data_IF_930348995962
#
_entry.id   IF_930348995962
#
_cell.length_a   1.000
_cell.length_b   1.000
_cell.length_c   1.000
_cell.angle_alpha   90.00
_cell.angle_beta   90.00
_cell.angle_gamma   90.00
#
_symmetry.space_group_name_H-M   'P 1'
#
loop_
_entity.id
_entity.type
_entity.pdbx_description
1 polymer ?
#
# COMPACT_ATOMS: atom_id res chain seq x y z
N UNK A 1 50.13 22.50 18.81
CA UNK A 1 48.85 21.75 19.89
C UNK A 1 47.60 22.62 19.71
N UNK A 2 47.88 23.50 19.91
CA UNK A 2 46.47 24.52 19.81
C UNK A 2 45.18 24.21 18.31
N UNK A 3 45.82 24.57 17.13
CA UNK A 3 46.01 24.18 16.14
C UNK A 3 44.88 23.09 16.19
N UNK A 4 45.67 21.76 16.41
CA UNK A 4 44.94 20.36 16.59
C UNK A 4 43.76 20.19 17.32
N UNK A 5 43.56 21.23 18.35
CA UNK A 5 42.37 20.93 19.04
C UNK A 5 40.98 22.00 18.18
N UNK A 6 41.61 22.86 17.72
CA UNK A 6 40.59 23.87 16.89
C UNK A 6 40.20 23.23 15.96
N UNK A 7 40.76 22.40 15.43
CA UNK A 7 40.58 21.63 13.59
C UNK A 7 39.78 20.50 14.06
N UNK A 8 39.69 19.81 15.31
CA UNK A 8 38.90 18.83 16.49
C UNK A 8 37.69 19.73 16.64
N UNK A 9 37.63 20.65 16.92
CA UNK A 9 36.00 21.08 17.51
C UNK A 9 35.50 21.67 16.12
N UNK A 10 36.03 21.88 15.38
CA UNK A 10 35.69 22.83 13.66
C UNK A 10 34.77 21.03 13.57
N UNK A 11 35.12 20.09 13.33
CA UNK A 11 34.90 18.97 12.88
C UNK A 11 34.14 18.09 13.34
N UNK A 12 33.66 18.80 14.88
CA UNK A 12 32.98 17.73 16.42
C UNK A 12 31.33 19.00 15.52
N UNK A 13 31.86 20.08 15.42
CA UNK A 13 30.46 21.75 15.22
C UNK A 13 29.84 21.45 14.15
N UNK A 14 30.79 20.69 12.94
CA UNK A 14 30.21 20.31 11.12
C UNK A 14 29.35 19.26 11.51
N UNK A 15 30.03 18.09 12.15
CA UNK A 15 29.56 16.90 12.29
C UNK A 15 28.20 16.78 13.22
N UNK A 16 28.16 17.72 14.09
CA UNK A 16 27.22 17.57 14.99
C UNK A 16 25.94 18.81 14.50
N UNK A 17 26.28 19.67 13.32
CA UNK A 17 24.92 19.89 12.80
C UNK A 17 24.69 19.21 11.66
N UNK A 18 25.66 18.16 10.88
CA UNK A 18 25.31 17.72 10.11
C UNK A 18 24.29 16.42 9.54
N UNK A 19 24.79 15.54 10.96
CA UNK A 19 24.20 14.42 11.90
C UNK A 19 22.63 14.72 11.83
N UNK A 20 22.45 15.52 12.88
CA UNK A 20 20.40 15.80 12.84
C UNK A 20 20.41 16.40 11.82
N UNK A 21 20.71 17.34 10.33
CA UNK A 21 20.26 17.61 9.19
C UNK A 21 19.68 16.44 8.53
N UNK A 22 20.55 15.30 8.73
CA UNK A 22 20.31 13.79 7.44
C UNK A 22 19.15 13.02 8.36
N UNK A 23 19.69 13.29 9.76
CA UNK A 23 17.65 12.57 10.33
C UNK A 23 17.07 13.08 9.83
N UNK A 24 16.82 14.23 10.25
CA UNK A 24 15.41 15.25 9.94
C UNK A 24 15.22 15.09 8.45
N UNK A 25 15.85 15.32 7.62
CA UNK A 25 15.68 14.55 6.22
C UNK A 25 15.21 13.07 5.81
N UNK A 26 15.75 12.50 6.22
CA UNK A 26 15.32 11.52 6.32
C UNK A 26 14.21 10.88 6.93
N UNK A 27 13.48 11.73 8.15
CA UNK A 27 12.56 11.33 8.47
C UNK A 27 11.24 11.78 7.61
N UNK A 28 11.71 13.57 7.11
CA UNK A 28 10.67 14.04 5.89
C UNK A 28 10.35 13.35 4.84
N UNK A 29 11.70 12.28 4.28
CA UNK A 29 12.00 11.16 3.29
C UNK A 29 10.42 10.48 3.41
N UNK A 30 10.82 9.78 4.85
CA UNK A 30 9.83 8.76 5.52
C UNK A 30 8.46 8.62 5.42
N UNK A 31 8.15 10.19 5.62
CA UNK A 31 7.41 10.47 5.75
C UNK A 31 6.00 10.81 4.73
N UNK A 32 6.98 11.48 3.70
CA UNK A 32 6.32 11.48 2.48
C UNK A 32 6.36 10.06 1.66
N UNK A 33 6.78 8.91 1.58
CA UNK A 33 6.78 8.14 1.41
C UNK A 33 5.70 7.35 2.33
N UNK A 34 5.59 7.28 3.32
CA UNK A 34 4.33 7.04 4.23
C UNK A 34 2.92 7.64 3.79
N UNK A 35 3.01 8.81 2.99
CA UNK A 35 1.81 9.66 3.06
C UNK A 35 1.25 9.25 1.66
N UNK A 36 2.32 9.05 0.43
CA UNK A 36 2.05 8.46 -0.41
C UNK A 36 1.20 7.02 -0.77
N UNK A 37 1.90 6.24 0.11
CA UNK A 37 1.31 4.73 0.06
C UNK A 37 0.27 4.60 0.58
N UNK A 38 -0.35 5.46 1.80
CA UNK A 38 -1.82 5.76 2.28
C UNK A 38 -2.43 6.40 1.12
N UNK A 39 -1.95 7.00 0.19
CA UNK A 39 -3.11 7.68 -1.10
C UNK A 39 -2.85 6.77 -1.92
N UNK A 40 -2.26 5.72 -2.16
CA UNK A 40 -1.91 5.21 -3.32
C UNK A 40 -3.35 3.68 -2.72
N UNK A 41 -3.23 3.45 -1.72
CA UNK A 41 -3.96 2.36 -1.29
C UNK A 41 -5.31 2.46 -0.99
N UNK A 42 -5.53 3.80 -0.41
CA UNK A 42 -7.03 4.90 -0.69
C UNK A 42 -7.30 4.52 -2.29
N UNK A 43 -6.59 5.11 -3.10
CA UNK A 43 -7.07 5.14 -4.30
C UNK A 43 -7.06 3.69 -4.90
N UNK A 44 -6.43 3.17 -4.73
CA UNK A 44 -6.59 1.33 -5.27
C UNK A 44 -7.81 1.20 -4.59
N UNK A 45 -8.17 0.99 -3.12
CA UNK A 45 -9.80 0.38 -2.20
C UNK A 45 -10.53 1.24 -2.91
N UNK A 46 -10.58 2.96 -2.94
CA UNK A 46 -11.54 3.20 -4.00
C UNK A 46 -12.13 2.65 -5.08
N UNK A 47 -11.30 2.62 -6.12
CA UNK A 47 -11.56 1.58 -7.44
C UNK A 47 -12.21 0.43 -7.36
N UNK A 48 -11.10 -0.30 -6.31
CA UNK A 48 -11.58 -1.84 -6.34
C UNK A 48 -12.79 -1.83 -5.93
N UNK A 49 -13.20 -0.97 -4.55
CA UNK A 49 -14.88 -0.86 -3.97
C UNK A 49 -15.60 -0.59 -4.92
N UNK A 50 -15.70 0.51 -5.98
CA UNK A 50 -16.80 1.61 -6.86
C UNK A 50 -16.71 0.62 -8.06
N UNK A 51 -15.52 -0.37 -8.65
CA UNK A 51 -15.72 -1.15 -10.07
C UNK A 51 -16.37 -2.46 -9.15
N UNK A 52 -16.36 -3.49 -7.81
CA UNK A 52 -17.30 -4.27 -7.28
C UNK A 52 -18.51 -3.48 -7.21
N UNK A 53 -19.23 -2.81 -6.57
CA UNK A 53 -20.55 -2.15 -6.58
C UNK A 53 -21.19 -1.77 -8.05
N UNK A 54 -20.44 -1.37 -8.70
CA UNK A 54 -21.06 -0.98 -10.18
C UNK A 54 -21.56 -2.42 -10.84
N UNK A 55 -20.32 -3.00 -10.68
CA UNK A 55 -21.00 -4.82 -11.36
C UNK A 55 -22.10 -5.33 -10.79
N UNK A 56 -22.10 -5.50 -9.39
CA UNK A 56 -23.24 -5.69 -8.91
C UNK A 56 -24.54 -5.16 -8.99
N UNK A 57 -24.57 -4.12 -9.87
CA UNK A 57 -25.65 -3.43 -9.92
C UNK A 57 -25.88 -3.42 -11.59
N UNK A 58 -25.45 -4.06 -12.52
CA UNK A 58 -24.73 -4.54 -13.78
C UNK A 58 -24.75 -2.76 -14.67
N UNK A 59 -24.11 -1.78 -13.73
CA UNK A 59 -23.86 -0.93 -14.38
C UNK A 59 -22.31 -0.72 -15.13
N UNK A 60 -22.30 0.38 -16.14
CA UNK A 60 -21.64 0.18 -17.30
C UNK A 60 -19.97 0.47 -16.78
N UNK A 61 -18.92 -0.28 -16.62
CA UNK A 61 -17.63 -0.15 -16.10
C UNK A 61 -16.76 0.38 -17.34
N UNK A 62 -17.04 0.29 -17.80
CA UNK A 62 -16.34 0.73 -19.60
C UNK A 62 -16.01 2.01 -20.06
N UNK A 63 -15.45 2.44 -20.51
CA UNK A 63 -14.77 3.82 -21.17
C UNK A 63 -13.96 3.90 -20.67
N UNK A 64 -13.36 5.50 -21.28
CA UNK A 64 -11.66 5.91 -21.30
C UNK A 64 -11.21 6.34 -19.80
N UNK A 65 -12.47 6.82 -19.38
CA UNK A 65 -12.54 7.55 -17.65
C UNK A 65 -11.96 6.44 -16.72
N UNK A 66 -13.10 5.58 -16.52
CA UNK A 66 -12.66 4.03 -16.12
C UNK A 66 -11.71 3.50 -16.01
N UNK A 67 -11.32 3.74 -17.05
CA UNK A 67 -9.51 2.91 -17.87
C UNK A 67 -8.59 3.87 -17.10
N UNK A 68 -9.00 4.65 -17.47
CA UNK A 68 -7.97 5.91 -16.91
C UNK A 68 -7.41 5.64 -15.21
N UNK A 69 -8.65 5.94 -14.50
CA UNK A 69 -8.70 5.93 -13.19
C UNK A 69 -8.48 4.61 -12.86
N UNK A 70 -8.63 2.95 -13.08
CA UNK A 70 -8.41 1.87 -13.00
C UNK A 70 -6.70 1.85 -13.44
N UNK A 71 -5.98 1.97 -14.38
CA UNK A 71 -4.56 2.37 -14.35
C UNK A 71 -3.86 3.14 -13.61
N UNK A 72 -4.66 4.51 -13.37
CA UNK A 72 -3.89 5.47 -12.45
C UNK A 72 -3.68 4.37 -10.80
N UNK A 73 -4.87 3.95 -10.49
CA UNK A 73 -4.66 2.88 -9.01
C UNK A 73 -3.90 2.11 -8.91
N UNK A 74 -3.94 1.61 -10.22
CA UNK A 74 -2.72 0.14 -9.96
C UNK A 74 -1.06 0.73 -10.45
N UNK A 75 -0.97 1.54 -10.49
CA UNK A 75 0.19 2.46 -11.24
C UNK A 75 0.79 3.35 -9.54
N UNK A 76 -0.36 3.74 -8.84
CA UNK A 76 -0.18 3.89 -7.47
C UNK A 76 0.11 2.89 -6.53
N UNK A 77 -0.35 1.55 -6.81
CA UNK A 77 -0.85 0.91 -5.79
C UNK A 77 1.09 -0.17 -6.30
N UNK A 78 1.28 -0.15 -7.74
CA UNK A 78 2.31 -1.05 -8.09
C UNK A 78 3.78 0.31 -7.72
N UNK A 79 3.82 1.14 -7.33
CA UNK A 79 5.05 2.33 -6.97
C UNK A 79 5.10 2.34 -5.31
N UNK A 80 4.34 2.01 -4.55
CA UNK A 80 4.23 2.07 -3.13
C UNK A 80 4.20 1.11 -2.53
N UNK A 81 3.29 0.15 -3.02
CA UNK A 81 2.82 -0.96 -2.36
C UNK A 81 4.23 -2.09 -1.76
N UNK A 82 4.02 -2.48 -0.55
CA UNK A 82 5.38 -3.86 -0.63
C UNK A 82 5.30 -5.14 -1.58
N UNK A 83 6.24 -5.71 -1.80
CA UNK A 83 5.94 -7.02 -1.84
C UNK A 83 4.44 -7.86 -2.10
N UNK A 84 4.36 -7.98 -0.30
CA UNK A 84 3.35 -8.69 -0.16
C UNK A 84 2.33 -8.95 -0.30
N UNK A 85 1.60 -7.22 -0.35
CA UNK A 85 0.78 -6.54 -1.29
C UNK A 85 0.48 -6.63 -2.71
N UNK A 86 1.67 -6.52 -3.35
CA UNK A 86 1.88 -7.34 -4.88
C UNK A 86 1.81 -8.42 -5.55
N UNK A 87 1.93 -9.58 -4.50
CA UNK A 87 2.32 -10.87 -4.51
C UNK A 87 0.83 -11.28 -4.03
N UNK A 88 0.07 -11.10 -2.97
CA UNK A 88 -1.18 -11.19 -2.60
C UNK A 88 -2.15 -10.56 -3.69
N UNK A 89 -1.83 -9.60 -4.35
CA UNK A 89 -2.74 -8.94 -5.56
C UNK A 89 -2.86 -9.67 -6.97
N UNK A 90 -1.73 -9.79 -6.94
CA UNK A 90 -1.08 -10.81 -8.29
C UNK A 90 -1.97 -12.12 -8.36
N UNK A 91 -2.06 -12.77 -7.41
CA UNK A 91 -2.51 -14.26 -6.82
C UNK A 91 -3.70 -14.11 -7.02
N UNK A 92 -4.49 -12.98 -6.68
CA UNK A 92 -5.85 -12.60 -7.11
C UNK A 92 -6.52 -12.18 -8.60
N UNK A 93 -5.83 -11.48 -8.88
CA UNK A 93 -5.97 -11.47 -10.53
C UNK A 93 -5.92 -12.57 -11.39
N UNK A 94 -4.70 -13.34 -10.89
CA UNK A 94 -4.49 -14.55 -11.74
C UNK A 94 -5.50 -15.69 -11.42
N UNK A 95 -6.35 -15.52 -10.41
CA UNK A 95 -7.28 -16.36 -9.62
C UNK A 95 -8.71 -15.73 -10.27
N UNK A 96 -8.90 -14.34 -10.31
CA UNK A 96 -10.30 -13.90 -11.30
C UNK A 96 -10.43 -14.13 -12.59
N UNK A 97 -9.08 -14.60 -13.16
CA UNK A 97 -8.89 -14.86 -14.77
C UNK A 97 -9.32 -15.98 -15.05
N UNK A 98 -9.73 -16.83 -13.82
CA UNK A 98 -10.16 -18.23 -13.93
C UNK A 98 -12.19 -18.45 -14.42
N UNK A 99 -12.00 -19.05 -15.43
CA UNK A 99 -13.65 -19.45 -15.88
C UNK A 99 -14.51 -20.18 -14.66
N UNK A 100 -13.80 -20.57 -13.60
CA UNK A 100 -14.98 -21.33 -12.56
C UNK A 100 -14.51 -20.48 -11.42
N UNK A 101 -15.15 -19.93 -10.92
CA UNK A 101 -14.88 -19.14 -9.43
C UNK A 101 -15.73 -19.32 -8.52
N UNK A 102 -15.02 -20.32 -7.86
CA UNK A 102 -15.12 -20.51 -6.49
C UNK A 102 -15.21 -18.78 -5.54
N UNK A 103 -16.24 -18.40 -5.16
CA UNK A 103 -16.67 -17.17 -4.12
C UNK A 103 -15.58 -17.42 -3.04
N UNK A 104 -15.77 -18.18 -1.86
CA UNK A 104 -15.14 -18.36 -1.06
C UNK A 104 -13.70 -18.28 -0.92
N UNK A 105 -13.31 -19.26 -2.04
CA UNK A 105 -11.51 -18.88 -2.27
C UNK A 105 -10.86 -17.06 -2.73
N UNK A 106 -12.13 -16.46 -4.02
CA UNK A 106 -12.24 -14.93 -4.16
C UNK A 106 -12.25 -14.23 -2.91
N UNK A 107 -13.05 -14.70 -1.89
CA UNK A 107 -13.30 -13.84 -0.52
C UNK A 107 -11.76 -13.79 0.07
N UNK A 108 -11.27 -15.17 0.44
CA UNK A 108 -10.11 -15.28 0.67
C UNK A 108 -8.67 -14.92 0.33
N UNK A 109 -8.92 -14.51 -1.15
CA UNK A 109 -7.75 -14.14 -1.44
C UNK A 109 -7.77 -12.20 -1.61
N UNK A 110 -8.85 -11.99 -1.53
CA UNK A 110 -9.59 -10.35 -1.26
C UNK A 110 -9.20 -9.61 0.19
N UNK A 111 -9.45 -10.97 0.89
CA UNK A 111 -9.06 -11.00 2.92
C UNK A 111 -7.66 -10.85 2.82
N UNK A 112 -6.52 -11.62 2.13
CA UNK A 112 -5.36 -11.63 2.17
C UNK A 112 -4.46 -10.49 1.73
N UNK A 113 -5.02 -9.84 0.51
CA UNK A 113 -4.81 -8.30 -0.01
C UNK A 113 -5.06 -7.65 1.52
N UNK A 114 -6.32 -6.93 2.00
CA UNK A 114 -6.54 -6.43 2.99
C UNK A 114 -5.14 -6.58 4.18
N UNK A 115 -5.43 -8.35 4.21
CA UNK A 115 -4.11 -8.47 5.53
C UNK A 115 -2.67 -7.71 5.00
N UNK A 116 -2.22 -7.95 3.87
CA UNK A 116 -0.77 -7.19 3.46
C UNK A 116 -1.28 -5.78 3.55
N UNK A 117 -1.84 -5.36 3.51
CA UNK A 117 -2.21 -3.95 2.79
C UNK A 117 -1.92 -3.45 4.60
N UNK A 118 -2.77 -3.70 5.61
CA UNK A 118 -2.69 -3.70 7.29
C UNK A 118 -0.91 -4.03 7.53
N UNK A 119 -0.87 -5.18 7.70
CA UNK A 119 0.81 -5.68 8.38
C UNK A 119 1.96 -4.21 7.17
N UNK A 120 1.61 -3.57 5.81
CA UNK A 120 2.28 -3.39 4.93
C UNK A 120 2.26 -1.61 6.01
N UNK A 121 1.09 -1.07 5.92
CA UNK A 121 0.76 0.01 7.17
C UNK A 121 1.03 0.44 8.40
N UNK A 122 0.97 -0.28 9.08
CA UNK A 122 0.95 -1.07 10.71
C UNK A 122 2.24 -1.89 11.27
N UNK A 123 3.58 -2.18 10.19
CA UNK A 123 4.09 -2.99 10.50
C UNK A 123 4.00 -4.32 11.41
N UNK A 124 3.19 -4.01 12.65
CA UNK A 124 2.79 -5.50 13.06
C UNK A 124 1.03 -5.44 13.43
N UNK A 125 0.48 -6.52 12.75
CA UNK A 125 -1.20 -6.68 12.82
C UNK A 125 -1.26 -7.63 13.87
N UNK A 126 -2.75 -7.96 14.71
CA UNK A 126 -2.64 -9.00 15.28
C UNK A 126 -3.79 -9.47 14.90
N UNK A 127 -4.37 -8.87 13.64
CA UNK A 127 -6.02 -9.14 12.80
C UNK A 127 -5.20 -10.24 12.28
N UNK A 128 -6.25 -11.49 11.54
CA UNK A 128 -5.77 -12.19 11.23
C UNK A 128 -6.86 -12.87 9.92
N UNK A 129 -6.61 -13.92 9.40
CA UNK A 129 -7.56 -13.60 8.13
C UNK A 129 -8.88 -14.61 8.55
N UNK A 130 -9.10 -15.00 9.40
CA UNK A 130 -10.54 -15.43 10.58
C UNK A 130 -11.07 -14.22 10.79
N UNK A 131 -10.53 -13.06 11.65
CA UNK A 131 -11.37 -12.03 11.71
C UNK A 131 -11.38 -11.43 10.36
N UNK A 132 -11.05 -11.43 9.10
CA UNK A 132 -10.99 -10.49 7.82
C UNK A 132 -12.37 -10.92 7.43
N UNK A 133 -12.27 -12.69 7.43
CA UNK A 133 -13.29 -13.35 6.28
C UNK A 133 -14.89 -13.29 7.23
N UNK A 134 -14.98 -12.73 7.93
CA UNK A 134 -16.29 -12.78 8.65
C UNK A 134 -17.11 -11.06 8.39
N UNK A 135 -15.52 -9.94 8.10
CA UNK A 135 -15.54 -8.39 7.44
C UNK A 135 -15.74 -8.47 6.10
N UNK A 136 -15.54 -9.48 5.48
CA UNK A 136 -14.83 -9.04 3.68
C UNK A 136 -16.54 -9.16 3.35
N UNK A 137 -16.92 -8.03 2.49
CA UNK A 137 -18.21 -7.41 2.14
C UNK A 137 -18.25 -8.94 0.77
N UNK A 138 -17.29 -9.38 0.47
CA UNK A 138 -17.39 -10.49 -0.56
C UNK A 138 -17.97 -11.93 0.21
N UNK A 139 -17.53 -12.05 1.69
CA UNK A 139 -18.76 -13.04 2.08
C UNK A 139 -19.63 -13.56 2.31
N UNK A 140 -20.49 -11.89 2.45
CA UNK A 140 -21.80 -11.65 2.57
C UNK A 140 -22.90 -11.32 1.77
N UNK A 141 -23.16 -12.46 1.12
CA UNK A 141 -24.36 -12.61 -0.37
C UNK A 141 -23.63 -12.30 -1.91
#
# INVERSE_FOLDING_TARGET
MTEYKEIIVALIAVGGAMIPYLLQKNKELNFKIAEQKREAYASFLKNFTEIAVAVMHDEDVSGKDADRDRMLARDQLLLYASDDVIKAYDTWVRYADIKKHDLDRESELVSSIFLAIRKDLLGKTKVTMEHLANLNPFNRG
#
